data_IF_343688695535
#
_entry.id   IF_343688695535
#
_cell.length_a   1.000
_cell.length_b   1.000
_cell.length_c   1.000
_cell.angle_alpha   90.00
_cell.angle_beta   90.00
_cell.angle_gamma   90.00
#
_symmetry.space_group_name_H-M   'P 1'
#
loop_
_entity.id
_entity.type
_entity.pdbx_description
1 polymer ?
#
# COMPACT_ATOMS: atom_id res chain seq x y z
N UNK A 1 46.20 6.02 -19.09
CA UNK A 1 45.24 7.38 -19.66
C UNK A 1 45.01 7.24 -18.00
N UNK A 2 45.23 8.34 -16.68
CA UNK A 2 44.98 8.77 -15.87
C UNK A 2 43.57 9.11 -15.50
N UNK A 3 43.10 8.37 -14.61
CA UNK A 3 41.48 8.54 -13.74
C UNK A 3 41.20 9.66 -13.52
N UNK A 4 40.64 10.69 -13.91
CA UNK A 4 40.44 11.92 -12.86
C UNK A 4 39.20 11.32 -11.73
N UNK A 5 39.77 11.05 -11.01
CA UNK A 5 38.95 10.69 -9.69
C UNK A 5 38.61 12.27 -9.38
N UNK A 6 37.09 12.87 -9.69
CA UNK A 6 36.51 13.43 -9.07
C UNK A 6 36.26 13.84 -7.53
N UNK A 7 36.78 14.27 -6.69
CA UNK A 7 36.34 14.69 -5.46
C UNK A 7 34.86 14.76 -4.97
N UNK A 8 34.51 13.72 -4.29
CA UNK A 8 32.92 13.43 -3.36
C UNK A 8 32.75 14.84 -3.19
N UNK A 9 31.99 15.53 -3.21
CA UNK A 9 31.02 16.67 -2.57
C UNK A 9 31.12 16.05 -0.85
N UNK A 10 31.82 16.67 -0.14
CA UNK A 10 31.85 16.47 1.85
C UNK A 10 30.12 16.61 2.12
N UNK A 11 29.85 15.54 2.57
CA UNK A 11 28.38 15.51 2.78
C UNK A 11 28.65 16.11 4.05
N UNK A 12 27.33 16.92 4.23
CA UNK A 12 27.39 17.59 5.36
C UNK A 12 26.54 16.95 6.34
N UNK A 13 27.69 17.04 7.45
CA UNK A 13 27.24 16.69 8.85
C UNK A 13 26.06 16.04 9.26
N UNK A 14 25.37 15.27 9.81
CA UNK A 14 23.92 15.49 10.65
C UNK A 14 23.16 16.50 11.49
N UNK A 15 24.40 16.73 11.68
CA UNK A 15 24.26 18.17 13.09
C UNK A 15 24.12 19.53 12.54
N UNK A 16 24.22 19.78 11.12
CA UNK A 16 23.84 21.49 10.42
C UNK A 16 22.91 21.13 9.75
N UNK A 17 22.05 20.19 9.94
CA UNK A 17 20.92 20.13 9.12
C UNK A 17 19.63 20.56 10.37
N UNK A 18 19.84 21.52 11.20
CA UNK A 18 18.97 22.48 11.61
C UNK A 18 17.98 22.91 10.87
N UNK A 19 17.55 22.77 9.58
CA UNK A 19 16.51 23.13 8.61
C UNK A 19 15.55 24.16 9.52
N UNK A 20 15.35 25.10 9.30
CA UNK A 20 13.54 25.89 9.95
C UNK A 20 12.41 24.94 9.43
N UNK A 21 11.73 24.85 10.64
CA UNK A 21 10.77 24.72 10.26
C UNK A 21 9.92 24.61 9.13
N UNK A 22 10.27 25.52 8.55
CA UNK A 22 9.27 26.42 6.84
C UNK A 22 10.19 25.71 5.93
N UNK A 23 11.04 24.98 5.91
CA UNK A 23 11.74 24.50 4.77
C UNK A 23 11.82 22.61 4.74
N UNK A 24 10.23 22.58 4.19
CA UNK A 24 10.18 20.88 4.29
C UNK A 24 9.88 20.24 2.96
N UNK A 25 11.81 19.73 3.19
CA UNK A 25 11.80 18.59 2.06
C UNK A 25 11.94 17.21 2.57
N UNK A 26 11.06 16.82 1.12
CA UNK A 26 10.86 14.77 1.48
C UNK A 26 12.23 14.44 1.29
N UNK A 27 12.47 13.62 1.71
CA UNK A 27 13.35 12.58 1.73
C UNK A 27 13.67 12.25 0.32
N UNK A 28 14.78 12.08 -0.15
CA UNK A 28 15.10 11.24 -1.72
C UNK A 28 16.73 10.55 -1.44
N UNK A 29 17.05 9.94 -2.03
CA UNK A 29 18.37 9.44 -2.46
C UNK A 29 18.86 9.99 -3.92
N UNK A 30 20.24 9.80 -3.92
CA UNK A 30 20.66 10.80 -4.86
C UNK A 30 21.94 9.72 -5.20
N UNK A 31 21.99 8.98 -6.40
CA UNK A 31 23.11 7.98 -6.38
C UNK A 31 23.07 6.92 -5.44
N UNK A 32 24.50 6.16 -4.50
CA UNK A 32 24.06 5.53 -3.55
C UNK A 32 24.22 6.19 -2.00
N UNK A 33 23.37 7.74 -1.92
CA UNK A 33 23.53 8.73 -0.87
C UNK A 33 22.43 8.42 -0.52
N UNK A 34 21.68 8.41 0.65
CA UNK A 34 20.41 8.63 0.80
C UNK A 34 20.78 10.07 1.89
N UNK A 35 19.86 11.04 1.48
CA UNK A 35 19.63 12.17 2.08
C UNK A 35 18.69 12.14 3.19
N UNK A 36 18.45 12.46 4.04
CA UNK A 36 17.37 12.20 5.31
C UNK A 36 16.08 12.40 4.76
N UNK A 37 15.13 12.51 5.16
CA UNK A 37 13.60 13.52 5.52
C UNK A 37 14.09 14.44 6.24
N UNK A 38 13.77 15.65 5.53
CA UNK A 38 14.23 16.95 6.03
C UNK A 38 12.99 17.70 6.38
N UNK A 39 11.99 16.78 6.69
CA UNK A 39 10.65 17.10 7.73
C UNK A 39 11.41 17.92 9.06
N UNK A 40 10.93 19.05 9.35
CA UNK A 40 11.58 19.30 10.56
C UNK A 40 11.23 19.20 11.94
N UNK A 41 9.47 18.84 11.96
CA UNK A 41 9.27 18.20 12.84
C UNK A 41 8.62 16.54 12.51
N UNK A 42 8.84 15.43 13.69
CA UNK A 42 8.37 14.57 13.56
C UNK A 42 7.31 13.88 12.92
N UNK A 43 6.43 14.86 13.30
CA UNK A 43 4.60 14.56 13.66
C UNK A 43 4.23 14.67 11.88
N UNK A 44 5.32 15.60 11.31
CA UNK A 44 4.68 16.01 9.81
C UNK A 44 5.39 14.97 9.10
N UNK A 45 5.76 13.85 9.44
CA UNK A 45 6.52 12.79 9.19
C UNK A 45 5.42 12.06 7.88
N UNK A 46 5.66 11.53 6.76
CA UNK A 46 4.47 10.71 6.71
C UNK A 46 4.89 9.16 6.58
N UNK A 47 4.01 8.29 6.83
CA UNK A 47 4.85 6.88 7.27
C UNK A 47 6.25 6.22 6.87
N UNK A 48 5.84 6.70 5.37
CA UNK A 48 6.83 6.22 4.05
C UNK A 48 8.38 6.50 4.52
N UNK A 49 8.30 7.81 5.12
CA UNK A 49 9.49 8.38 5.60
C UNK A 49 10.22 7.94 6.86
N UNK A 50 9.22 7.48 7.47
CA UNK A 50 9.93 6.49 9.15
C UNK A 50 10.46 5.43 8.58
N UNK A 51 11.86 5.43 9.04
CA UNK A 51 12.74 4.16 8.91
C UNK A 51 11.95 2.62 10.06
N UNK A 52 11.67 3.21 10.61
CA UNK A 52 10.84 1.93 11.60
C UNK A 52 9.36 1.29 11.15
N UNK A 53 8.59 2.06 9.89
CA UNK A 53 7.78 1.87 9.39
C UNK A 53 7.14 0.37 9.24
N UNK A 54 6.38 -0.20 8.88
CA UNK A 54 5.38 -1.49 8.41
C UNK A 54 6.16 -1.16 7.03
N UNK A 55 6.62 -2.44 6.36
CA UNK A 55 6.64 -2.59 5.41
C UNK A 55 5.69 -3.93 4.63
N UNK A 56 4.48 -3.46 4.31
CA UNK A 56 3.23 -3.97 3.43
C UNK A 56 3.95 -5.12 2.25
N UNK A 57 4.36 -4.51 1.56
CA UNK A 57 4.41 -4.96 0.17
C UNK A 57 6.05 -5.14 -0.12
N UNK A 58 6.40 -6.21 -0.02
CA UNK A 58 8.07 -6.37 -0.20
C UNK A 58 8.62 -6.26 -1.37
N UNK A 59 10.14 -6.86 -1.70
CA UNK A 59 10.61 -7.16 -2.94
C UNK A 59 9.85 -8.34 -3.48
N UNK A 60 10.23 -8.55 -4.53
CA UNK A 60 9.48 -9.76 -5.28
C UNK A 60 8.33 -9.70 -6.37
N UNK A 61 7.78 -8.63 -5.85
CA UNK A 61 6.61 -8.72 -6.52
C UNK A 61 6.83 -8.20 -8.14
N UNK A 62 5.72 -8.48 -8.98
CA UNK A 62 5.63 -8.06 -10.37
C UNK A 62 5.06 -7.07 -10.91
N UNK A 63 5.17 -6.10 -10.40
CA UNK A 63 4.40 -4.43 -10.20
C UNK A 63 5.21 -4.01 -11.82
N UNK A 64 4.65 -3.09 -12.22
CA UNK A 64 5.21 -2.82 -13.83
C UNK A 64 6.26 -1.28 -12.77
N UNK A 65 7.28 -0.92 -14.09
CA UNK A 65 8.07 0.06 -13.45
C UNK A 65 6.91 1.30 -13.03
N UNK A 66 7.58 2.12 -12.14
CA UNK A 66 6.63 3.13 -11.76
C UNK A 66 4.86 3.11 -11.69
N UNK A 67 4.27 1.60 -11.44
CA UNK A 67 3.53 1.20 -11.05
C UNK A 67 2.60 2.24 -9.96
N UNK A 68 1.39 3.02 -10.15
CA UNK A 68 0.98 3.69 -8.75
C UNK A 68 0.25 2.94 -7.76
N UNK A 69 -0.62 2.16 -8.27
CA UNK A 69 -0.84 1.18 -8.38
C UNK A 69 -0.58 0.67 -6.71
N UNK A 70 0.88 0.40 -6.63
CA UNK A 70 1.50 -0.93 -6.55
C UNK A 70 1.97 0.30 -5.01
N UNK A 71 2.26 1.45 -5.96
CA UNK A 71 2.87 2.58 -4.22
C UNK A 71 1.53 3.20 -3.87
N UNK A 72 0.08 3.33 -4.36
CA UNK A 72 -1.04 3.36 -3.19
C UNK A 72 -1.40 2.29 -2.73
N UNK A 73 -1.04 1.36 -3.14
CA UNK A 73 -1.65 0.47 -2.01
C UNK A 73 -0.20 0.21 -0.60
N UNK A 74 0.58 -0.11 -1.11
CA UNK A 74 1.94 0.30 -0.15
C UNK A 74 1.42 1.11 1.01
N UNK A 75 1.45 2.22 0.36
CA UNK A 75 1.10 3.77 1.36
C UNK A 75 -0.32 3.48 2.51
N UNK A 76 -1.29 2.67 1.69
CA UNK A 76 -2.33 3.06 2.62
C UNK A 76 -2.15 1.34 3.38
N UNK A 77 -1.33 0.76 3.07
CA UNK A 77 -0.94 -1.04 3.48
C UNK A 77 -0.46 -0.56 5.38
N UNK A 78 0.66 0.15 4.62
CA UNK A 78 1.93 0.74 5.91
C UNK A 78 1.25 1.39 6.93
N UNK A 79 0.22 2.47 6.06
CA UNK A 79 0.06 3.79 6.99
C UNK A 79 -1.12 2.24 8.13
N UNK A 80 -2.30 1.74 7.34
CA UNK A 80 -3.00 0.81 8.39
C UNK A 80 -2.24 -0.26 9.29
N UNK A 81 -1.48 -0.66 9.18
CA UNK A 81 -0.56 -1.36 9.69
C UNK A 81 0.16 -0.25 11.10
N UNK A 82 0.49 0.49 10.79
CA UNK A 82 0.98 1.39 11.56
C UNK A 82 0.00 1.98 12.88
N UNK A 83 -1.36 2.33 12.14
CA UNK A 83 -2.31 2.52 12.81
C UNK A 83 -2.89 1.69 13.86
N UNK A 84 -2.73 0.19 13.33
CA UNK A 84 -3.09 -0.83 14.05
C UNK A 84 -2.62 -1.72 15.03
N UNK A 85 -1.07 -1.70 15.33
CA UNK A 85 -0.05 -2.34 15.44
C UNK A 85 0.25 -3.63 14.67
N UNK A 86 0.03 -3.82 13.48
CA UNK A 86 0.28 -4.56 12.67
C UNK A 86 -1.02 -5.70 12.75
N UNK A 87 -1.87 -5.19 13.94
CA UNK A 87 -3.21 -6.39 13.55
C UNK A 87 -4.20 -6.11 12.56
N UNK A 88 -3.90 -5.98 11.32
CA UNK A 88 -4.53 -6.26 10.18
C UNK A 88 -4.57 -7.55 8.96
N UNK A 89 -5.81 -7.45 8.66
CA UNK A 89 -6.11 -8.46 7.14
C UNK A 89 -6.36 -7.79 6.12
N UNK A 90 -5.58 -8.21 5.07
CA UNK A 90 -5.96 -7.19 3.46
C UNK A 90 -6.89 -8.79 2.81
N UNK A 91 -7.47 -8.34 2.47
CA UNK A 91 -8.52 -9.27 1.66
C UNK A 91 -8.74 -8.50 -0.12
N UNK A 92 -8.60 -9.16 -0.77
CA UNK A 92 -8.10 -8.25 -1.92
C UNK A 92 -8.89 -9.24 -3.19
N UNK A 93 -9.53 -8.20 -4.11
CA UNK A 93 -10.16 -8.69 -5.32
C UNK A 93 -9.07 -8.80 -6.69
N UNK A 94 -9.38 -10.00 -7.39
CA UNK A 94 -8.73 -10.41 -8.47
C UNK A 94 -8.42 -8.87 -9.15
N UNK A 95 -7.06 -8.84 -9.91
CA UNK A 95 -6.69 -7.60 -10.64
C UNK A 95 -5.80 -7.19 -10.61
N UNK A 96 -4.82 -6.03 -10.93
CA UNK A 96 -3.31 -5.51 -11.09
C UNK A 96 -2.66 -6.14 -9.83
N UNK A 97 -3.51 -5.70 -8.62
CA UNK A 97 -2.71 -5.85 -7.27
C UNK A 97 -2.31 -7.52 -7.11
N UNK A 98 -3.43 -8.26 -7.49
CA UNK A 98 -3.29 -9.54 -7.03
C UNK A 98 -2.05 -10.29 -7.81
N UNK A 99 -2.50 -10.16 -9.16
CA UNK A 99 -1.64 -10.46 -10.13
C UNK A 99 0.08 -10.06 -10.07
N UNK A 100 0.70 -9.07 -9.56
CA UNK A 100 1.52 -8.51 -9.46
C UNK A 100 2.29 -8.80 -8.07
N UNK A 101 1.02 -9.00 -7.01
CA UNK A 101 1.72 -9.59 -5.28
C UNK A 101 1.95 -10.36 -5.06
N UNK A 102 1.28 -11.44 -6.18
CA UNK A 102 0.97 -12.98 -5.74
C UNK A 102 1.78 -13.96 -7.00
N UNK A 103 3.50 -13.96 -6.73
CA UNK A 103 4.09 -14.99 -7.36
C UNK A 103 3.72 -15.79 -6.98
N UNK A 104 3.12 -17.18 -7.18
CA UNK A 104 3.26 -18.74 -7.15
C UNK A 104 4.80 -18.91 -6.33
N UNK A 105 4.91 -20.12 -5.60
CA UNK A 105 3.84 -20.27 -4.46
C UNK A 105 3.68 -19.22 -3.45
N UNK A 106 4.45 -18.08 -3.45
CA UNK A 106 4.78 -17.09 -2.41
C UNK A 106 3.88 -16.03 -2.54
N UNK A 107 3.74 -15.15 -1.55
CA UNK A 107 3.13 -13.54 -1.54
C UNK A 107 4.35 -12.83 -1.33
N UNK A 108 4.36 -11.70 -1.76
CA UNK A 108 4.48 -10.41 -1.44
C UNK A 108 4.27 -9.41 0.15
N UNK A 109 3.28 -10.28 0.46
CA UNK A 109 2.72 -9.21 1.46
C UNK A 109 3.20 -9.73 2.82
N UNK A 110 3.70 -8.71 3.89
CA UNK A 110 4.21 -9.00 5.04
C UNK A 110 3.47 -9.17 6.03
N UNK A 111 1.57 -9.48 6.04
CA UNK A 111 0.46 -8.99 6.70
C UNK A 111 -0.21 -10.06 6.25
N UNK A 112 -1.56 -11.24 7.08
CA UNK A 112 -2.24 -11.68 6.50
C UNK A 112 -3.05 -11.27 5.35
N UNK A 113 -3.41 -11.93 4.02
CA UNK A 113 -3.82 -11.62 2.82
C UNK A 113 -4.58 -13.06 2.47
N UNK A 114 -5.80 -12.02 2.07
CA UNK A 114 -6.59 -13.24 1.52
C UNK A 114 -7.16 -12.57 -0.06
N UNK A 115 -6.90 -13.76 -0.59
CA UNK A 115 -7.44 -13.40 -2.15
C UNK A 115 -8.77 -14.30 -2.47
N UNK A 116 -9.64 -13.84 -3.34
CA UNK A 116 -11.11 -14.49 -3.66
C UNK A 116 -11.06 -14.28 -5.28
N UNK A 117 -12.70 -14.77 -5.76
CA UNK A 117 -12.93 -14.33 -6.92
C UNK A 117 -12.89 -13.06 -7.18
N UNK A 118 -13.20 -11.71 -8.85
CA UNK A 118 -13.01 -11.40 -8.97
C UNK A 118 -14.05 -10.14 -8.44
N UNK A 119 -15.15 -9.93 -7.83
CA UNK A 119 -15.57 -9.22 -7.17
C UNK A 119 -16.02 -9.28 -5.86
N UNK A 120 -15.40 -10.40 -5.30
CA UNK A 120 -15.56 -10.86 -4.26
C UNK A 120 -14.93 -10.42 -2.53
N UNK A 121 -13.90 -9.53 -3.24
CA UNK A 121 -13.04 -8.84 -1.78
C UNK A 121 -14.03 -8.12 -0.84
N UNK A 122 -15.48 -7.29 -0.78
CA UNK A 122 -16.23 -6.70 0.23
C UNK A 122 -16.90 -8.12 1.08
N UNK A 123 -17.45 -9.16 0.38
CA UNK A 123 -18.22 -10.24 1.09
C UNK A 123 -17.15 -10.93 1.58
N UNK A 124 -16.28 -11.11 1.41
CA UNK A 124 -14.93 -12.13 1.80
C UNK A 124 -14.73 -11.13 3.31
N UNK A 125 -14.35 -9.68 2.97
CA UNK A 125 -14.03 -8.92 3.88
C UNK A 125 -14.97 -8.99 5.22
N UNK A 126 -16.03 -8.75 4.67
CA UNK A 126 -17.59 -8.90 5.86
C UNK A 126 -17.60 -10.04 6.41
N UNK A 127 -17.67 -11.31 5.18
CA UNK A 127 -17.17 -12.64 6.07
C UNK A 127 -16.14 -12.58 7.55
N UNK A 128 -14.74 -12.21 7.22
CA UNK A 128 -13.96 -12.46 8.22
C UNK A 128 -14.02 -10.94 9.15
N UNK A 129 -14.48 -9.85 8.89
CA UNK A 129 -15.02 -9.24 9.92
C UNK A 129 -15.81 -9.88 10.64
N UNK A 130 -16.81 -10.25 10.35
CA UNK A 130 -17.84 -11.19 11.31
C UNK A 130 -17.05 -12.25 11.79
N UNK A 131 -16.76 -12.86 11.64
CA UNK A 131 -15.87 -14.29 12.22
C UNK A 131 -14.85 -14.10 13.43
N UNK A 132 -14.06 -12.84 13.15
CA UNK A 132 -13.17 -12.03 14.20
C UNK A 132 -14.31 -11.60 15.34
N UNK A 133 -15.23 -11.23 15.04
CA UNK A 133 -15.99 -10.47 16.30
C UNK A 133 -16.86 -11.63 16.52
N UNK A 134 -17.33 -13.20 16.49
CA UNK A 134 -17.80 -14.22 16.61
C UNK A 134 -16.44 -14.81 17.47
N UNK A 135 -15.32 -14.76 17.43
CA UNK A 135 -13.84 -15.12 18.25
C UNK A 135 -13.77 -13.95 19.54
N UNK A 136 -14.27 -13.31 19.18
CA UNK A 136 -14.01 -11.91 20.43
C UNK A 136 -12.55 -11.07 19.97
N UNK A 137 -12.01 -10.99 18.37
CA UNK A 137 -10.88 -10.51 18.32
C UNK A 137 -11.07 -9.28 17.80
N UNK A 138 -11.52 -8.08 18.72
CA UNK A 138 -12.12 -6.90 18.17
C UNK A 138 -10.82 -5.92 17.59
N UNK A 139 -9.77 -6.28 18.21
CA UNK A 139 -8.48 -5.64 18.16
C UNK A 139 -7.87 -6.10 16.34
N UNK A 140 -7.90 -7.29 15.79
CA UNK A 140 -7.97 -6.94 14.57
C UNK A 140 -8.84 -6.50 13.43
N UNK A 141 -8.22 -5.40 12.53
CA UNK A 141 -8.95 -4.80 11.70
C UNK A 141 -9.19 -5.88 10.11
N UNK A 142 -10.16 -5.50 9.29
CA UNK A 142 -10.11 -5.69 8.08
C UNK A 142 -9.92 -4.89 7.05
N UNK A 143 -9.01 -4.91 5.89
CA UNK A 143 -9.55 -3.90 4.56
C UNK A 143 -9.54 -4.88 3.41
N UNK A 144 -10.29 -4.52 2.80
CA UNK A 144 -10.37 -4.79 1.46
C UNK A 144 -10.43 -3.96 0.65
N UNK A 145 -9.47 -4.45 -0.53
CA UNK A 145 -9.25 -3.96 -1.30
C UNK A 145 -9.26 -4.59 -3.10
N UNK A 146 -9.22 -3.30 -3.97
CA UNK A 146 -9.99 -3.87 -5.50
C UNK A 146 -9.59 -2.52 -6.00
N UNK A 147 -9.40 -3.25 -7.73
CA UNK A 147 -8.73 -2.29 -9.03
C UNK A 147 -10.55 -1.58 -9.09
N UNK A 148 -10.55 -0.59 -10.07
CA UNK A 148 -12.44 -0.42 -10.41
C UNK A 148 -13.01 -1.33 -10.65
N UNK A 149 -12.42 -1.68 -12.02
CA UNK A 149 -13.63 -3.26 -11.95
C UNK A 149 -14.00 -4.54 -11.70
N UNK A 150 -13.16 -4.27 -10.59
CA UNK A 150 -13.31 -5.67 -9.24
C UNK A 150 -14.55 -4.92 -7.92
N UNK A 151 -14.67 -3.22 -7.88
CA UNK A 151 -15.00 -2.50 -7.23
C UNK A 151 -16.18 -1.99 -8.10
N UNK A 152 -16.29 -1.18 -9.12
CA UNK A 152 -17.64 -0.46 -9.48
C UNK A 152 -18.37 -1.49 -10.79
N UNK A 153 -18.15 -2.00 -11.28
CA UNK A 153 -18.16 -3.18 -11.99
C UNK A 153 -18.77 -4.53 -11.17
N UNK A 154 -17.87 -5.61 -11.69
CA UNK A 154 -18.42 -6.89 -11.15
C UNK A 154 -18.58 -7.30 -9.77
N UNK A 155 -18.15 -5.71 -8.83
CA UNK A 155 -17.81 -6.51 -7.41
C UNK A 155 -19.13 -5.48 -6.57
N UNK A 156 -19.71 -4.37 -7.43
CA UNK A 156 -20.63 -3.81 -6.85
C UNK A 156 -21.91 -4.39 -6.11
N UNK A 157 -22.44 -5.69 -6.68
CA UNK A 157 -23.44 -5.59 -5.28
C UNK A 157 -22.57 -6.32 -3.85
N UNK A 158 -21.69 -7.01 -3.75
CA UNK A 158 -20.59 -7.17 -2.78
C UNK A 158 -20.43 -5.91 -2.01
N UNK A 159 -20.31 -5.04 -2.85
CA UNK A 159 -19.88 -3.49 -2.05
C UNK A 159 -21.31 -2.92 -1.76
N UNK A 160 -22.28 -3.11 -2.12
CA UNK A 160 -23.65 -2.16 -2.04
C UNK A 160 -23.88 -3.47 -0.70
N UNK A 161 -23.87 -4.86 -0.45
CA UNK A 161 -24.25 -5.46 0.51
C UNK A 161 -23.65 -5.11 1.54
N UNK A 162 -21.89 -4.84 1.77
CA UNK A 162 -21.05 -4.51 2.66
C UNK A 162 -21.53 -2.94 3.29
N UNK A 163 -21.80 -2.04 2.24
CA UNK A 163 -22.08 -0.85 3.17
C UNK A 163 -24.10 -0.64 4.04
N UNK A 164 -24.88 -1.64 2.92
CA UNK A 164 -25.93 -1.52 3.52
C UNK A 164 -26.08 -2.23 4.82
N UNK A 165 -24.92 -2.96 5.23
CA UNK A 165 -25.47 -3.63 6.58
C UNK A 165 -24.20 -3.07 7.35
N UNK A 166 -23.25 -1.97 6.84
CA UNK A 166 -22.34 -1.20 7.74
C UNK A 166 -21.51 -1.96 8.23
N UNK A 167 -20.80 -3.18 7.22
CA UNK A 167 -19.81 -3.47 7.98
C UNK A 167 -18.56 -2.76 8.30
N UNK A 168 -17.92 -3.16 9.36
CA UNK A 168 -16.87 -2.91 9.96
C UNK A 168 -15.36 -3.18 9.19
N UNK A 169 -15.29 -2.68 7.76
CA UNK A 169 -14.43 -3.11 6.90
C UNK A 169 -14.39 -1.52 5.95
N UNK A 170 -12.68 -1.23 6.28
CA UNK A 170 -12.18 -0.34 5.07
C UNK A 170 -12.13 -0.76 3.51
N UNK A 171 -12.81 -0.08 2.50
CA UNK A 171 -12.31 -0.35 1.24
C UNK A 171 -11.76 0.55 0.42
N UNK A 172 -10.93 0.10 0.00
CA UNK A 172 -10.16 1.17 -1.08
C UNK A 172 -10.25 -0.02 -2.57
N UNK A 173 -10.66 1.74 -3.14
CA UNK A 173 -11.02 1.11 -4.70
C UNK A 173 -9.74 1.74 -5.24
N UNK A 174 -8.66 1.57 -6.02
CA UNK A 174 -8.01 1.52 -7.12
C UNK A 174 -8.30 1.96 -8.20
N UNK A 175 -8.67 3.12 -8.57
CA UNK A 175 -8.64 3.30 -10.09
C UNK A 175 -7.76 3.60 -10.67
N UNK A 176 -7.31 2.49 -11.40
CA UNK A 176 -6.70 2.15 -12.49
C UNK A 176 -7.32 1.87 -14.13
N UNK A 177 -7.80 2.85 -14.94
CA UNK A 177 -8.92 2.90 -15.71
C UNK A 177 -8.33 2.14 -17.18
N UNK A 178 -7.08 1.91 -17.19
CA UNK A 178 -6.66 1.15 -18.26
C UNK A 178 -6.93 -0.49 -18.28
N UNK A 179 -7.24 -1.10 -16.54
CA UNK A 179 -8.41 -2.72 -17.11
C UNK A 179 -9.58 -2.36 -17.70
N UNK A 180 -10.40 -1.10 -17.30
CA UNK A 180 -11.70 -1.14 -17.61
C UNK A 180 -11.51 -0.56 -19.33
N UNK A 181 -10.80 0.03 -19.74
CA UNK A 181 -10.17 0.65 -21.52
C UNK A 181 -9.65 -0.46 -21.93
N UNK A 182 -9.05 -1.78 -21.78
CA UNK A 182 -9.40 -2.37 -22.17
C UNK A 182 -10.46 -3.55 -22.75
N UNK A 183 -11.43 -3.83 -21.69
CA UNK A 183 -12.05 -4.58 -21.52
C UNK A 183 -13.56 -4.01 -22.43
N UNK A 184 -13.66 -2.48 -22.71
CA UNK A 184 -14.33 -1.77 -23.52
C UNK A 184 -13.59 -1.98 -24.84
N UNK A 185 -12.44 -2.23 -25.36
CA UNK A 185 -12.04 -2.16 -26.02
C UNK A 185 -12.50 -3.90 -27.20
N UNK A 186 -12.88 -4.79 -26.69
CA UNK A 186 -13.57 -5.74 -27.18
C UNK A 186 -14.69 -6.04 -27.21
N UNK A 187 -15.65 -4.88 -26.80
CA UNK A 187 -17.22 -5.18 -27.43
C UNK A 187 -17.55 -4.11 -28.14
#
# INVERSE_FOLDING_TARGET
MSEVSLPLPSMPSTRETSIPAREKVKFYQVGSYAVGNRLAEEQLRSVQSDPDRYNSLTSGHRACQGCGEALGARYALDTAMSVTDGQLIAVNATGCLEVFSTPYPETSWTLPWLHSLFGNAPAVAAGAAAGLRAQHKDDIRVIAQGGDGGTVDIGMGCLSGMFERNDDVLYLCYDNPVSYTHLRAHE
#
